data_IF_043619804614
#
_entry.id   IF_043619804614
#
_cell.length_a   1.000
_cell.length_b   1.000
_cell.length_c   1.000
_cell.angle_alpha   90.00
_cell.angle_beta   90.00
_cell.angle_gamma   90.00
#
_symmetry.space_group_name_H-M   'P 1'
#
loop_
_entity.id
_entity.type
_entity.pdbx_description
1 polymer ?
#
# COMPACT_ATOMS: atom_id res chain seq x y z
N UNK A 1 -52.09 18.98 45.93
CA UNK A 1 -53.09 20.05 45.74
C UNK A 1 -53.24 20.21 44.44
N UNK A 2 -53.85 19.77 43.56
CA UNK A 2 -54.38 20.73 42.40
C UNK A 2 -53.71 21.13 41.16
N UNK A 3 -53.60 21.21 39.99
CA UNK A 3 -54.42 20.95 38.78
C UNK A 3 -54.06 21.37 37.70
N UNK A 4 -53.97 20.37 36.47
CA UNK A 4 -54.72 20.70 35.33
C UNK A 4 -54.51 22.07 34.81
N UNK A 5 -54.29 22.02 33.59
CA UNK A 5 -55.28 21.59 32.15
C UNK A 5 -54.31 21.92 31.02
N UNK A 6 -53.94 21.80 30.17
CA UNK A 6 -54.53 21.24 28.87
C UNK A 6 -54.20 22.25 27.11
N UNK A 7 -53.58 21.10 26.56
CA UNK A 7 -54.31 21.28 25.08
C UNK A 7 -54.27 22.80 24.20
N UNK A 8 -54.00 22.28 23.43
CA UNK A 8 -54.00 22.71 22.13
C UNK A 8 -52.82 22.43 20.78
N UNK A 9 -52.99 21.72 20.28
CA UNK A 9 -53.30 21.91 18.70
C UNK A 9 -53.13 23.24 17.75
N UNK A 10 -52.27 22.38 16.34
CA UNK A 10 -52.27 22.67 15.58
C UNK A 10 -51.25 23.91 14.86
N UNK A 11 -50.52 23.64 13.44
CA UNK A 11 -50.38 23.95 12.53
C UNK A 11 -49.52 22.91 11.60
N UNK A 12 -49.95 22.14 10.89
CA UNK A 12 -49.46 21.82 9.76
C UNK A 12 -48.94 22.95 9.04
N UNK A 13 -47.36 23.22 8.31
CA UNK A 13 -46.68 23.46 7.49
C UNK A 13 -45.82 22.60 6.55
N UNK A 14 -46.41 22.19 5.75
CA UNK A 14 -45.92 21.99 4.32
C UNK A 14 -44.84 22.22 3.47
N UNK A 15 -43.42 22.64 3.54
CA UNK A 15 -42.50 23.11 2.46
C UNK A 15 -41.66 22.56 2.37
N UNK A 16 -40.75 21.94 2.00
CA UNK A 16 -40.28 21.55 0.61
C UNK A 16 -38.94 21.70 0.76
N UNK A 17 -38.31 20.66 0.04
CA UNK A 17 -36.78 20.36 -0.89
C UNK A 17 -35.58 21.21 -0.36
N UNK A 18 -34.91 20.27 -0.26
CA UNK A 18 -33.48 20.75 -0.05
C UNK A 18 -32.55 20.05 0.44
N UNK A 19 -32.66 18.54 -0.10
CA UNK A 19 -32.01 17.45 0.48
C UNK A 19 -30.47 17.44 -0.58
N UNK A 20 -29.78 18.63 0.09
CA UNK A 20 -28.09 18.82 -0.16
C UNK A 20 -27.56 17.88 0.53
N UNK A 21 -27.64 16.46 0.00
CA UNK A 21 -26.45 15.30 0.51
C UNK A 21 -25.46 15.80 0.16
N UNK A 22 -24.49 16.38 1.02
CA UNK A 22 -23.00 16.96 1.60
C UNK A 22 -22.37 15.12 0.77
N UNK A 23 -22.31 14.65 -0.37
CA UNK A 23 -21.40 13.50 -0.05
C UNK A 23 -19.88 13.73 -0.08
N UNK A 24 -19.73 13.51 1.56
CA UNK A 24 -18.36 13.54 2.33
C UNK A 24 -18.00 12.02 1.76
N UNK A 25 -17.25 12.68 0.42
CA UNK A 25 -16.02 11.71 -0.44
C UNK A 25 -15.17 11.47 0.50
N UNK A 26 -15.53 10.10 1.05
CA UNK A 26 -14.37 9.50 1.90
C UNK A 26 -13.04 9.67 1.16
N UNK A 27 -12.36 10.06 1.96
CA UNK A 27 -10.78 9.81 1.10
C UNK A 27 -10.36 8.69 1.25
N UNK A 28 -10.05 7.71 0.35
CA UNK A 28 -10.02 6.33 0.36
C UNK A 28 -8.51 6.28 1.01
N UNK A 29 -8.39 5.88 2.46
CA UNK A 29 -7.76 5.33 3.05
C UNK A 29 -8.09 3.80 2.65
N UNK A 30 -7.61 2.86 2.40
CA UNK A 30 -8.10 1.12 2.47
C UNK A 30 -8.81 0.72 3.38
N UNK A 31 -9.50 0.78 3.58
CA UNK A 31 -10.51 0.40 4.98
C UNK A 31 -10.98 -0.82 5.02
N UNK A 32 -10.06 -1.83 3.97
CA UNK A 32 -10.24 -3.38 4.16
C UNK A 32 -9.33 -3.61 5.83
N UNK A 33 -9.79 -4.70 6.20
CA UNK A 33 -8.97 -5.13 7.46
C UNK A 33 -7.88 -5.74 6.35
N UNK A 34 -6.87 -5.83 7.72
CA UNK A 34 -5.39 -6.72 7.56
C UNK A 34 -5.75 -7.91 8.28
N UNK A 35 -5.00 -9.10 7.56
CA UNK A 35 -5.16 -10.24 7.94
C UNK A 35 -3.62 -10.71 8.32
N UNK A 36 -3.39 -11.71 9.14
CA UNK A 36 -2.08 -11.84 9.66
C UNK A 36 -2.22 -13.06 10.42
N UNK A 37 -1.34 -13.70 9.56
CA UNK A 37 -0.96 -15.26 9.93
C UNK A 37 0.43 -15.63 10.08
N UNK A 38 0.63 -16.05 10.98
CA UNK A 38 2.28 -16.70 11.80
C UNK A 38 1.86 -18.17 12.76
N UNK A 39 3.10 -18.79 12.85
CA UNK A 39 3.03 -19.44 13.56
C UNK A 39 3.09 -19.17 15.25
N UNK A 40 3.93 -17.95 15.33
CA UNK A 40 3.41 -17.08 17.10
C UNK A 40 3.30 -15.47 16.79
N UNK A 41 3.01 -15.33 17.92
CA UNK A 41 2.28 -13.68 18.08
C UNK A 41 3.39 -13.08 19.37
N UNK A 42 3.54 -12.20 19.62
CA UNK A 42 4.11 -11.71 21.39
C UNK A 42 3.98 -10.09 21.46
N UNK A 43 3.23 -9.32 22.04
CA UNK A 43 3.19 -8.44 22.34
C UNK A 43 3.70 -7.81 23.56
N UNK A 44 4.18 -6.73 23.15
CA UNK A 44 5.38 -6.08 24.30
C UNK A 44 4.78 -4.74 24.67
N UNK A 45 3.72 -4.78 25.45
CA UNK A 45 3.20 -3.59 25.92
C UNK A 45 4.12 -1.98 26.21
N UNK A 46 5.16 -2.59 27.30
CA UNK A 46 5.95 -1.52 27.83
C UNK A 46 6.98 -0.75 26.49
N UNK A 47 6.83 -1.76 25.23
CA UNK A 47 7.78 -0.94 23.85
C UNK A 47 6.82 -0.94 22.59
N UNK A 48 5.61 -0.83 23.31
CA UNK A 48 4.21 -0.61 22.28
C UNK A 48 5.19 -1.49 20.67
N UNK A 49 5.33 -2.85 21.01
CA UNK A 49 5.71 -3.84 20.31
C UNK A 49 4.34 -4.95 19.39
N UNK A 50 4.69 -5.74 18.47
CA UNK A 50 3.58 -6.43 18.22
C UNK A 50 4.70 -7.04 17.21
N UNK A 51 4.93 -8.66 17.55
CA UNK A 51 6.29 -9.20 16.89
C UNK A 51 5.42 -10.85 16.41
N UNK A 52 5.30 -10.68 14.54
CA UNK A 52 4.66 -11.94 14.79
C UNK A 52 6.26 -12.95 13.98
N UNK A 53 6.43 -14.00 14.21
CA UNK A 53 7.47 -15.54 13.89
C UNK A 53 6.59 -16.34 13.35
N UNK A 54 7.56 -17.30 12.51
CA UNK A 54 7.09 -18.11 11.20
C UNK A 54 6.35 -18.06 10.78
N UNK A 55 6.62 -18.41 9.14
CA UNK A 55 5.76 -18.24 7.78
C UNK A 55 4.74 -17.01 8.23
N UNK A 56 5.32 -15.94 8.15
CA UNK A 56 4.33 -14.76 8.66
C UNK A 56 3.40 -14.38 7.29
N UNK A 57 2.27 -14.21 6.94
CA UNK A 57 1.72 -13.91 5.98
C UNK A 57 0.47 -12.81 5.95
N UNK A 58 0.83 -11.79 6.13
CA UNK A 58 0.26 -10.41 5.22
C UNK A 58 -0.81 -10.43 4.56
N UNK A 59 -2.32 -10.31 4.90
CA UNK A 59 -3.25 -10.01 3.47
C UNK A 59 -4.06 -8.77 3.78
N UNK A 60 -3.99 -8.05 2.41
CA UNK A 60 -4.60 -6.55 2.46
C UNK A 60 -5.20 -6.46 0.99
N UNK A 61 -6.26 -6.40 0.78
CA UNK A 61 -7.23 -6.72 -0.23
C UNK A 61 -6.34 -7.82 -1.10
N UNK A 62 -5.68 -7.15 -2.25
CA UNK A 62 -5.24 -8.07 -3.35
C UNK A 62 -3.62 -8.19 -2.76
N UNK A 63 -3.04 -7.78 -1.62
CA UNK A 63 -2.22 -7.56 -1.61
C UNK A 63 -1.50 -8.40 -0.88
N UNK A 64 -0.17 -9.07 -0.88
CA UNK A 64 0.13 -9.99 0.25
C UNK A 64 1.57 -9.91 0.23
N UNK A 65 2.25 -9.78 2.32
CA UNK A 65 3.06 -9.92 2.49
C UNK A 65 3.53 -11.50 3.11
N UNK A 66 4.99 -11.74 2.74
CA UNK A 66 5.15 -13.40 3.60
C UNK A 66 6.68 -12.57 3.79
N UNK A 67 6.89 -13.18 4.90
CA UNK A 67 8.42 -13.23 5.65
C UNK A 67 8.60 -14.29 6.81
N UNK A 68 9.26 -14.53 7.31
CA UNK A 68 10.06 -15.07 8.08
C UNK A 68 9.31 -14.34 9.70
N UNK A 69 9.84 -13.04 9.74
CA UNK A 69 9.56 -12.25 11.06
C UNK A 69 9.22 -10.88 10.44
N UNK A 70 7.70 -10.70 11.02
CA UNK A 70 7.54 -9.14 10.97
C UNK A 70 7.14 -8.27 12.66
N UNK A 71 7.96 -7.03 12.94
CA UNK A 71 7.60 -6.46 13.67
C UNK A 71 6.94 -5.15 12.99
N UNK A 72 5.94 -4.75 14.38
CA UNK A 72 5.18 -3.90 13.81
C UNK A 72 5.60 -2.68 15.57
N UNK A 73 5.89 -1.42 15.20
CA UNK A 73 6.09 -0.47 15.99
C UNK A 73 5.25 0.72 15.90
N UNK A 74 4.69 0.58 17.27
CA UNK A 74 3.21 1.19 17.33
C UNK A 74 3.91 2.71 18.20
N UNK A 75 3.06 3.67 17.87
CA UNK A 75 3.13 4.86 18.81
C UNK A 75 3.00 4.52 20.20
N UNK A 76 3.91 5.49 21.19
CA UNK A 76 3.48 5.31 22.78
C UNK A 76 2.84 6.47 22.70
N UNK A 77 1.44 6.24 23.19
CA UNK A 77 0.90 7.52 23.61
C UNK A 77 0.23 7.19 25.10
N UNK A 78 1.21 7.67 25.92
CA UNK A 78 1.08 7.10 28.11
C UNK A 78 -0.03 8.37 28.35
N UNK A 79 -1.04 7.53 28.91
CA UNK A 79 -2.25 8.33 29.38
C UNK A 79 -2.01 8.35 31.12
N UNK A 80 -2.54 9.53 32.05
CA UNK A 80 -2.76 9.20 33.15
C UNK A 80 -3.05 8.23 34.23
N UNK A 81 -3.93 7.19 33.19
CA UNK A 81 -3.94 5.64 33.95
C UNK A 81 -3.54 4.65 33.38
N UNK A 82 -2.65 4.87 32.14
CA UNK A 82 -1.93 3.91 31.30
C UNK A 82 -0.81 4.48 30.81
N UNK A 83 0.62 3.91 31.39
CA UNK A 83 1.51 4.17 31.73
C UNK A 83 2.41 3.52 29.79
N UNK A 84 1.58 2.77 29.79
CA UNK A 84 2.05 1.91 28.32
C UNK A 84 1.23 1.54 27.18
N UNK A 85 0.46 3.05 27.42
CA UNK A 85 -0.49 2.83 26.56
C UNK A 85 0.08 2.89 25.04
N UNK A 86 -0.23 2.33 23.84
CA UNK A 86 0.09 2.33 22.37
C UNK A 86 -1.07 2.88 21.58
N UNK A 87 -0.39 3.53 20.98
CA UNK A 87 -1.04 4.55 19.65
C UNK A 87 -1.20 3.26 18.39
N UNK A 88 -1.34 4.52 17.43
CA UNK A 88 -1.48 3.55 15.84
C UNK A 88 0.02 2.96 15.25
N UNK A 89 0.12 2.62 14.64
CA UNK A 89 1.61 1.75 13.67
C UNK A 89 1.91 2.81 13.55
N UNK A 90 3.49 3.27 13.53
CA UNK A 90 4.00 4.25 12.48
C UNK A 90 5.41 3.23 11.87
N UNK A 91 5.53 2.25 12.03
CA UNK A 91 7.12 1.63 11.47
C UNK A 91 6.10 0.05 11.37
N UNK A 92 6.24 -1.02 10.52
CA UNK A 92 6.54 -2.69 10.25
C UNK A 92 7.86 -2.54 9.79
N UNK A 93 8.53 -3.79 9.93
CA UNK A 93 9.29 -4.51 9.64
C UNK A 93 9.19 -5.92 9.35
N UNK A 94 9.62 -6.37 8.41
CA UNK A 94 10.06 -8.16 7.32
C UNK A 94 11.18 -8.03 7.20
N UNK A 95 11.70 -9.42 8.31
CA UNK A 95 12.67 -10.02 7.72
C UNK A 95 12.70 -11.73 7.37
N UNK A 96 13.97 -11.74 6.67
CA UNK A 96 14.06 -13.13 6.51
C UNK A 96 13.17 -13.87 4.93
N UNK A 97 13.97 -13.37 3.75
CA UNK A 97 12.90 -13.60 2.48
C UNK A 97 11.61 -12.99 2.78
N UNK A 98 11.84 -11.91 2.32
CA UNK A 98 10.25 -11.13 1.97
C UNK A 98 9.99 -11.29 0.71
N UNK A 99 8.55 -11.35 0.10
CA UNK A 99 8.07 -11.30 -0.68
C UNK A 99 6.47 -10.47 -0.81
N UNK A 100 6.80 -9.11 -1.62
CA UNK A 100 5.49 -8.85 -2.25
C UNK A 100 4.89 -8.96 -3.14
N UNK A 101 3.34 -9.70 -2.63
CA UNK A 101 2.59 -9.50 -4.28
C UNK A 101 1.52 -8.58 -4.05
N UNK A 102 1.28 -8.61 -5.43
CA UNK A 102 0.26 -7.23 -5.53
C UNK A 102 -0.25 -7.61 -7.22
N UNK A 103 -1.25 -7.15 -7.58
CA UNK A 103 -1.46 -6.95 -8.61
C UNK A 103 -1.21 -6.52 -9.88
N UNK A 104 -0.68 -5.33 -9.56
CA UNK A 104 0.36 -4.87 -10.10
C UNK A 104 2.08 -5.60 -10.54
N UNK A 105 2.76 -5.75 -9.36
CA UNK A 105 3.80 -6.19 -9.51
C UNK A 105 4.84 -7.21 -8.52
N UNK A 106 5.14 -7.91 -8.64
CA UNK A 106 5.99 -8.98 -7.36
C UNK A 106 7.13 -8.26 -7.14
N UNK A 107 7.58 -8.50 -5.98
CA UNK A 107 9.09 -7.70 -5.61
C UNK A 107 9.22 -8.74 -4.08
N UNK A 108 10.67 -9.39 -4.14
CA UNK A 108 11.47 -9.70 -3.02
C UNK A 108 12.86 -9.34 -2.72
N UNK A 109 13.34 -9.55 -1.58
CA UNK A 109 14.34 -8.82 -0.93
C UNK A 109 14.45 -9.54 0.39
N UNK A 110 15.38 -9.21 0.98
CA UNK A 110 15.77 -10.26 2.53
C UNK A 110 15.32 -9.54 3.55
N UNK A 111 14.94 -7.74 3.90
CA UNK A 111 14.17 -7.11 4.44
C UNK A 111 13.03 -5.59 3.56
N UNK A 112 11.95 -5.82 4.32
CA UNK A 112 11.32 -4.61 4.19
C UNK A 112 10.95 -3.57 5.71
N UNK A 113 11.20 -2.76 5.13
CA UNK A 113 10.15 -1.27 6.19
C UNK A 113 9.60 -0.85 5.53
N UNK A 114 8.28 -0.82 6.02
CA UNK A 114 7.18 0.22 5.55
C UNK A 114 7.34 1.53 6.72
N UNK A 115 6.81 2.31 6.14
CA UNK A 115 6.36 3.94 7.19
C UNK A 115 5.18 4.13 6.91
N UNK A 116 4.37 4.42 7.98
CA UNK A 116 3.06 4.64 7.66
C UNK A 116 2.83 6.39 7.46
N UNK A 117 3.58 6.81 8.21
CA UNK A 117 3.40 8.69 8.03
C UNK A 117 3.85 9.05 6.75
N UNK A 118 4.71 8.30 6.06
CA UNK A 118 4.74 8.94 4.61
C UNK A 118 4.42 7.99 3.46
N UNK A 119 3.87 6.78 4.07
CA UNK A 119 3.46 5.42 2.83
C UNK A 119 5.04 4.79 2.15
N UNK A 120 5.58 4.73 2.54
CA UNK A 120 6.95 4.91 1.62
C UNK A 120 7.60 3.36 2.61
N UNK A 121 7.53 2.13 1.60
CA UNK A 121 8.19 0.64 1.78
C UNK A 121 9.74 0.88 1.05
N UNK A 122 10.20 0.24 1.60
CA UNK A 122 11.56 0.17 1.50
C UNK A 122 12.12 -1.10 1.69
N UNK A 123 12.83 -1.82 0.50
CA UNK A 123 12.96 -3.51 0.16
C UNK A 123 14.43 -3.55 0.38
N UNK A 124 15.07 -4.73 0.57
CA UNK A 124 16.65 -4.20 0.85
C UNK A 124 17.28 -5.53 0.43
N UNK A 125 18.21 -6.08 0.30
CA UNK A 125 19.03 -7.49 -0.35
C UNK A 125 18.51 -7.92 -1.35
N UNK A 126 19.64 -8.23 -2.33
CA UNK A 126 19.18 -8.83 -3.38
C UNK A 126 17.86 -8.74 -4.09
N UNK A 127 17.20 -7.55 -4.17
CA UNK A 127 16.20 -6.73 -4.49
C UNK A 127 15.80 -7.40 -5.95
N UNK A 128 14.65 -8.08 -6.74
CA UNK A 128 14.19 -8.35 -7.87
C UNK A 128 12.54 -7.98 -7.86
N UNK A 129 12.45 -6.80 -8.66
CA UNK A 129 10.98 -6.70 -8.89
C UNK A 129 10.36 -7.22 -10.54
N UNK A 130 9.05 -8.20 -10.45
CA UNK A 130 8.67 -8.38 -11.88
C UNK A 130 7.57 -8.01 -12.20
N UNK A 131 7.00 -7.29 -13.31
CA UNK A 131 5.75 -6.53 -13.83
C UNK A 131 5.69 -7.23 -15.17
N UNK A 132 4.53 -7.91 -14.70
CA UNK A 132 4.21 -8.92 -16.15
C UNK A 132 5.37 -9.66 -16.69
N UNK A 133 5.99 -9.23 -17.70
CA UNK A 133 7.23 -9.58 -18.37
C UNK A 133 8.67 -9.19 -18.28
N UNK A 134 8.22 -7.55 -17.10
CA UNK A 134 9.47 -7.23 -17.37
C UNK A 134 10.39 -7.64 -15.85
N UNK A 135 11.75 -7.56 -15.66
CA UNK A 135 12.44 -8.21 -14.67
C UNK A 135 13.25 -6.65 -14.34
N UNK A 136 13.69 -6.16 -13.34
CA UNK A 136 14.41 -5.45 -12.61
C UNK A 136 15.15 -5.94 -11.26
N UNK A 137 16.32 -5.45 -11.50
CA UNK A 137 17.07 -6.54 -10.22
C UNK A 137 17.68 -5.12 -9.70
N UNK A 138 18.42 -5.34 -7.86
CA UNK A 138 19.24 -3.80 -7.50
C UNK A 138 19.13 -4.11 -6.12
N UNK A 139 19.46 -3.31 -5.36
CA UNK A 139 19.69 -3.54 -3.55
C UNK A 139 18.88 -3.07 -2.90
N UNK A 140 18.30 -1.95 -3.19
CA UNK A 140 17.26 -1.58 -2.46
C UNK A 140 16.44 -0.89 -3.24
N UNK A 141 15.18 -0.98 -3.21
CA UNK A 141 13.95 -0.76 -3.71
C UNK A 141 13.02 0.12 -2.64
N UNK A 142 12.94 1.50 -3.36
CA UNK A 142 12.14 2.28 -2.24
C UNK A 142 10.44 2.71 -3.24
N UNK A 143 9.97 2.46 -2.43
CA UNK A 143 8.42 2.70 -3.18
C UNK A 143 7.29 3.49 -2.02
N UNK A 144 7.12 4.44 -2.49
CA UNK A 144 5.95 5.76 -2.06
C UNK A 144 4.43 4.59 -2.75
N UNK A 145 3.44 3.90 -1.72
CA UNK A 145 2.70 3.17 -1.63
C UNK A 145 1.14 4.35 -2.32
N UNK A 146 1.30 5.23 -1.88
CA UNK A 146 0.62 6.43 -2.03
C UNK A 146 0.31 6.80 -3.83
N UNK A 147 1.50 7.14 -4.17
CA UNK A 147 1.89 7.44 -5.16
C UNK A 147 2.39 6.76 -6.58
N UNK A 148 2.51 5.39 -6.04
CA UNK A 148 3.29 4.26 -7.12
C UNK A 148 4.74 4.63 -7.48
N UNK A 149 5.32 5.53 -6.89
CA UNK A 149 6.71 5.86 -7.36
C UNK A 149 7.98 4.81 -6.67
N UNK A 150 8.73 4.32 -7.92
CA UNK A 150 9.32 3.63 -7.34
C UNK A 150 10.99 3.98 -7.85
N UNK A 151 11.93 3.63 -7.07
CA UNK A 151 13.21 3.79 -7.25
C UNK A 151 14.26 2.64 -6.93
N UNK A 152 14.67 2.07 -7.95
CA UNK A 152 15.45 1.00 -7.83
C UNK A 152 17.03 1.75 -7.58
N UNK A 153 17.04 1.01 -6.74
CA UNK A 153 18.98 1.64 -6.36
C UNK A 153 19.78 0.02 -6.51
N UNK A 154 21.45 0.43 -6.47
CA UNK A 154 22.39 -0.28 -6.59
C UNK A 154 23.65 0.15 -5.58
N UNK A 155 23.78 -0.82 -4.91
CA UNK A 155 25.25 -0.46 -4.15
C UNK A 155 26.62 0.29 -5.01
N UNK A 156 26.24 -0.93 -6.03
CA UNK A 156 27.67 -0.68 -7.16
C UNK A 156 27.43 0.52 -8.28
N UNK A 157 28.65 1.58 -7.76
CA UNK A 157 28.71 2.43 -8.97
C UNK A 157 29.75 1.99 -9.96
N UNK A 158 29.53 2.72 -11.23
CA UNK A 158 30.30 2.60 -12.27
C UNK A 158 30.08 1.27 -13.13
N UNK A 159 30.48 1.66 -14.61
CA UNK A 159 30.67 0.91 -15.57
C UNK A 159 30.83 -0.74 -15.47
N UNK A 160 31.73 -0.91 -14.91
CA UNK A 160 32.31 -2.33 -14.91
C UNK A 160 31.74 -2.99 -13.40
N UNK A 161 31.20 -2.29 -12.81
CA UNK A 161 30.72 -2.79 -11.29
C UNK A 161 29.62 -4.07 -11.56
N UNK A 162 29.96 -5.00 -10.77
CA UNK A 162 28.91 -6.44 -11.31
C UNK A 162 27.74 -6.36 -10.61
N UNK A 163 27.57 -5.44 -10.09
CA UNK A 163 25.81 -5.52 -8.79
C UNK A 163 25.29 -4.13 -9.61
N UNK A 164 25.55 -3.79 -10.82
CA UNK A 164 24.42 -2.55 -11.27
C UNK A 164 23.06 -2.89 -10.92
N UNK A 165 22.11 -1.95 -10.91
CA UNK A 165 20.61 -1.95 -11.40
C UNK A 165 20.66 -2.40 -13.17
N UNK A 166 20.07 -3.80 -13.12
CA UNK A 166 19.72 -4.41 -14.48
C UNK A 166 18.19 -4.54 -14.74
N UNK A 167 17.93 -4.19 -15.61
CA UNK A 167 16.56 -4.25 -15.83
C UNK A 167 16.39 -4.65 -17.61
N UNK A 168 15.15 -5.57 -17.56
CA UNK A 168 14.71 -6.42 -19.00
C UNK A 168 13.31 -6.08 -18.95
N UNK A 169 13.37 -5.36 -20.20
CA UNK A 169 11.46 -4.44 -20.55
C UNK A 169 11.33 -5.35 -22.04
N UNK A 170 10.07 -6.07 -21.94
CA UNK A 170 9.92 -6.28 -23.08
C UNK A 170 8.70 -5.58 -23.70
N UNK A 171 9.43 -4.96 -24.75
CA UNK A 171 8.12 -3.66 -25.89
C UNK A 171 7.26 -5.27 -26.31
N UNK A 172 5.59 -4.50 -26.49
CA UNK A 172 4.74 -5.27 -26.75
C UNK A 172 4.81 -4.99 -28.30
N UNK A 173 4.98 -5.23 -29.42
CA UNK A 173 5.10 -5.68 -30.54
C UNK A 173 3.15 -4.98 -31.21
N UNK A 174 2.38 -5.30 -30.60
CA UNK A 174 0.98 -4.57 -30.32
C UNK A 174 0.70 -3.49 -31.50
N UNK A 175 1.65 -2.52 -31.64
CA UNK A 175 1.11 -0.97 -31.80
C UNK A 175 1.73 -0.81 -33.45
N UNK A 176 1.98 -2.17 -34.08
CA UNK A 176 2.32 -1.84 -35.65
C UNK A 176 1.13 -1.80 -36.44
N UNK A 177 0.37 -0.26 -35.69
CA UNK A 177 -0.91 -0.01 -36.80
C UNK A 177 -0.31 0.67 -37.83
N UNK A 178 -0.81 -0.03 -39.12
CA UNK A 178 -1.19 -0.04 -40.42
C UNK A 178 -0.96 1.24 -40.51
N UNK A 179 0.43 1.66 -41.14
CA UNK A 179 0.79 2.86 -42.15
C UNK A 179 -0.63 3.05 -43.25
N UNK A 180 -1.17 3.70 -43.77
CA UNK A 180 -2.25 4.03 -45.07
C UNK A 180 -1.27 3.30 -46.14
N UNK A 181 -1.73 2.22 -46.51
CA UNK A 181 -1.27 2.08 -47.99
C UNK A 181 -0.95 3.35 -48.55
N UNK A 182 -0.37 3.68 -49.24
CA UNK A 182 -0.12 5.03 -50.46
C UNK A 182 -1.19 4.45 -51.71
N UNK A 183 -2.09 4.76 -51.68
CA UNK A 183 -2.98 5.18 -52.65
C UNK A 183 -2.34 5.57 -53.71
N UNK A 184 -1.76 4.52 -54.92
CA UNK A 184 -1.24 4.67 -56.38
C UNK A 184 -2.64 5.67 -56.82
N UNK A 185 -1.92 6.87 -57.01
CA UNK A 185 -2.61 7.60 -58.04
C UNK A 185 -2.57 7.64 -59.42
N UNK A 186 -2.96 6.68 -60.52
CA UNK A 186 -2.62 6.66 -61.94
C UNK A 186 -2.70 8.17 -62.42
N UNK A 187 -1.71 8.41 -62.99
CA UNK A 187 -1.14 9.46 -64.35
C UNK A 187 -2.14 9.71 -65.02
N UNK A 188 -2.98 10.37 -65.20
CA UNK A 188 -4.15 10.81 -66.40
C UNK A 188 -3.22 11.66 -67.24
N UNK A 189 -3.16 11.16 -68.30
CA UNK A 189 -2.82 12.13 -69.99
C UNK A 189 -3.79 13.13 -70.25
#
# INVERSE_FOLDING_TARGET
MKRWTAAAMTALILSGVGAGGAAFAQQGGSSAPVDVSADNQETINSKCLIIFTGRVEILQNRSRLRAEKVTIYNAKRPTAENANACGSAERMEAEGTVYLVSDQQNARGDRAVYTFSNNTAVLTGDVIVVKGKDVARGDRLTVNTKTNDAKLESSAKGRSAPRRVRAVFYQDDSKKTDAPAASDQPAQR
#
